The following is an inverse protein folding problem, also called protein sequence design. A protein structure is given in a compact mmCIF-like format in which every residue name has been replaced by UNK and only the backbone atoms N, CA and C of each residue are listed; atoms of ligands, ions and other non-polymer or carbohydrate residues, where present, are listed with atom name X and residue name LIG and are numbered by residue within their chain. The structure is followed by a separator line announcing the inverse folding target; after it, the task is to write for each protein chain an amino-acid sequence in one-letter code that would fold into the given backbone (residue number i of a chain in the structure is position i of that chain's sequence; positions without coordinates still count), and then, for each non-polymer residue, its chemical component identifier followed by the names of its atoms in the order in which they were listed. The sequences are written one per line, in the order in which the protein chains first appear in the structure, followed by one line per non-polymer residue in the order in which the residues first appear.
data_IF_955329214569
#
_entry.id   IF_955329214569
#
_cell.length_a   1.000
_cell.length_b   1.000
_cell.length_c   1.000
_cell.angle_alpha   90.00
_cell.angle_beta   90.00
_cell.angle_gamma   90.00
#
_symmetry.space_group_name_H-M   'P 1'
#
loop_
_entity.id
_entity.type
_entity.pdbx_description
1 polymer ?
#
# COMPACT_ATOMS: atom_id res chain seq x y z
N UNK A 1 7.24 -16.40 24.23
CA UNK A 1 8.36 -15.51 24.80
C UNK A 1 9.13 -15.47 23.35
N UNK A 2 9.69 -16.09 23.03
CA UNK A 2 10.60 -15.79 21.13
C UNK A 2 9.64 -15.77 20.28
N UNK A 3 8.62 -16.85 20.02
CA UNK A 3 7.37 -17.32 18.82
C UNK A 3 6.87 -15.65 18.73
N UNK A 4 6.76 -14.85 19.90
CA UNK A 4 5.58 -13.85 20.98
C UNK A 4 6.42 -12.74 20.22
N UNK A 5 7.47 -12.40 20.53
CA UNK A 5 8.37 -11.09 20.03
C UNK A 5 8.79 -11.31 18.56
N UNK A 6 9.05 -12.08 17.93
CA UNK A 6 8.93 -12.37 16.76
C UNK A 6 7.29 -12.17 16.00
N UNK A 7 6.59 -11.95 16.36
CA UNK A 7 5.13 -11.94 15.92
C UNK A 7 4.50 -13.70 15.26
N UNK A 8 5.65 -14.46 15.42
CA UNK A 8 5.09 -15.88 14.74
C UNK A 8 3.14 -16.38 15.24
N UNK A 9 2.95 -15.94 16.56
CA UNK A 9 1.70 -16.51 17.04
C UNK A 9 0.48 -15.85 16.43
N UNK A 10 1.03 -14.29 15.68
CA UNK A 10 -0.09 -13.95 15.06
C UNK A 10 0.07 -14.35 13.76
N UNK A 11 0.78 -14.93 12.85
CA UNK A 11 0.99 -15.47 11.58
C UNK A 11 0.38 -17.24 12.10
N UNK A 12 0.96 -17.81 12.87
CA UNK A 12 0.72 -19.06 13.09
C UNK A 12 -1.04 -19.47 12.82
N UNK A 13 -1.80 -18.63 13.11
CA UNK A 13 -2.86 -18.99 13.35
C UNK A 13 -3.44 -18.90 11.71
N UNK A 14 -2.69 -18.29 10.80
CA UNK A 14 -3.41 -18.39 9.41
C UNK A 14 -2.61 -19.38 8.62
N UNK A 15 -1.58 -20.00 9.34
CA UNK A 15 -1.35 -21.37 8.88
C UNK A 15 -1.48 -22.69 9.48
N UNK A 16 -1.67 -22.94 10.87
CA UNK A 16 -2.18 -23.84 11.19
C UNK A 16 -3.28 -24.14 11.72
N UNK A 17 -4.41 -23.71 10.86
CA UNK A 17 -5.83 -24.26 10.79
C UNK A 17 -6.11 -24.51 9.43
N UNK A 18 -6.08 -26.11 9.02
CA UNK A 18 -6.06 -26.27 7.74
C UNK A 18 -7.17 -26.09 7.21
N UNK A 19 -8.54 -26.42 7.86
CA UNK A 19 -10.21 -26.43 7.75
C UNK A 19 -10.71 -25.10 7.87
N UNK A 20 -10.36 -23.93 7.29
CA UNK A 20 -11.02 -22.61 7.31
C UNK A 20 -11.63 -22.44 6.23
N UNK A 21 -12.97 -21.17 6.69
CA UNK A 21 -13.52 -21.08 4.90
C UNK A 21 -12.93 -19.67 4.91
N UNK A 22 -13.08 -19.40 3.58
CA UNK A 22 -12.33 -18.05 3.11
C UNK A 22 -12.25 -16.95 3.60
N UNK A 23 -13.84 -16.51 4.23
CA UNK A 23 -14.30 -15.98 4.60
C UNK A 23 -13.75 -15.29 6.08
N UNK A 24 -13.90 -16.73 6.65
CA UNK A 24 -13.07 -16.22 7.96
C UNK A 24 -11.48 -16.65 7.97
N UNK A 25 -10.70 -16.92 6.80
CA UNK A 25 -8.77 -16.53 6.54
C UNK A 25 -9.16 -15.14 6.54
N UNK A 26 -10.18 -14.35 5.24
CA UNK A 26 -9.71 -13.05 5.53
C UNK A 26 -10.20 -12.24 6.81
N UNK A 27 -11.47 -12.58 7.33
CA UNK A 27 -11.33 -12.08 8.77
C UNK A 27 -10.00 -11.88 9.67
N UNK A 28 -9.67 -13.13 10.17
CA UNK A 28 -8.67 -13.26 10.92
C UNK A 28 -7.34 -12.84 10.64
N UNK A 29 -7.34 -12.77 8.98
CA UNK A 29 -5.68 -11.96 8.40
C UNK A 29 -6.34 -10.69 8.87
N UNK A 30 -7.44 -9.72 8.18
CA UNK A 30 -7.44 -8.25 8.96
C UNK A 30 -7.43 -8.17 10.12
N UNK A 31 -7.86 -8.76 11.24
CA UNK A 31 -7.92 -8.55 12.86
C UNK A 31 -6.52 -8.53 13.09
N UNK A 32 -5.90 -9.64 12.51
CA UNK A 32 -4.34 -9.48 13.18
C UNK A 32 -3.81 -8.46 12.16
N UNK A 33 -3.54 -8.51 11.37
CA UNK A 33 -3.20 -7.29 10.44
C UNK A 33 -3.31 -5.19 11.40
N UNK A 34 -4.86 -5.76 11.82
CA UNK A 34 -5.11 -4.42 12.58
C UNK A 34 -4.11 -3.93 14.22
N UNK A 35 -4.17 -5.56 14.57
CA UNK A 35 -3.14 -5.42 15.71
C UNK A 35 -1.98 -5.13 15.35
N UNK A 36 -0.91 -5.73 13.67
CA UNK A 36 0.35 -5.57 13.77
C UNK A 36 0.49 -3.74 13.13
N UNK A 37 -0.41 -3.38 12.66
CA UNK A 37 -0.05 -1.45 12.10
C UNK A 37 0.46 -1.10 13.35
N UNK A 38 -0.04 -0.61 13.95
CA UNK A 38 0.89 0.21 14.93
C UNK A 38 2.16 -0.02 15.03
N UNK A 39 2.92 -1.51 15.31
CA UNK A 39 3.80 -1.84 15.69
C UNK A 39 4.73 -1.98 14.23
N UNK A 40 4.59 -1.99 13.17
CA UNK A 40 5.01 -1.76 12.15
C UNK A 40 5.18 -1.01 11.90
N UNK A 41 3.99 0.40 11.37
CA UNK A 41 3.66 1.86 11.39
C UNK A 41 4.85 2.65 12.18
N UNK A 42 5.28 1.85 13.52
CA UNK A 42 6.52 2.92 14.53
C UNK A 42 7.36 2.26 13.66
N UNK A 43 8.02 0.97 13.19
CA UNK A 43 8.99 0.75 12.50
C UNK A 43 9.51 0.93 11.61
N UNK A 44 8.11 1.51 10.54
CA UNK A 44 8.41 2.03 9.26
C UNK A 44 9.19 3.61 9.52
N UNK A 45 8.67 4.24 10.53
CA UNK A 45 8.17 5.90 10.66
C UNK A 45 9.20 6.14 11.67
N UNK A 46 10.06 5.28 12.76
CA UNK A 46 10.71 5.65 13.50
C UNK A 46 12.13 4.75 13.74
N UNK A 47 12.38 3.92 12.89
CA UNK A 47 13.64 3.13 13.05
C UNK A 47 14.18 2.93 11.55
N UNK A 48 13.22 2.25 10.76
CA UNK A 48 13.95 1.91 9.20
C UNK A 48 13.65 3.35 7.95
N UNK A 49 12.80 4.50 7.70
CA UNK A 49 12.79 5.59 7.51
C UNK A 49 14.19 6.84 7.93
N UNK A 50 14.29 6.79 9.03
CA UNK A 50 15.92 7.30 9.52
C UNK A 50 17.21 6.72 9.16
N UNK A 51 17.07 5.32 9.35
CA UNK A 51 17.77 4.44 8.88
C UNK A 51 18.58 4.49 7.28
N UNK A 52 17.46 4.38 6.07
CA UNK A 52 17.14 4.49 5.13
C UNK A 52 18.31 6.14 4.85
N UNK A 53 17.65 7.17 5.24
CA UNK A 53 18.08 8.30 5.39
C UNK A 53 19.80 8.52 5.74
N UNK A 54 20.20 7.97 7.04
CA UNK A 54 21.44 7.86 7.51
C UNK A 54 22.34 7.34 6.25
N UNK A 55 21.91 5.49 5.83
CA UNK A 55 22.32 4.82 4.61
C UNK A 55 22.90 6.17 3.48
N UNK A 56 21.91 6.63 2.76
CA UNK A 56 21.92 7.36 1.61
C UNK A 56 22.87 8.59 2.19
N UNK A 57 23.36 9.08 3.29
CA UNK A 57 24.51 9.99 4.01
C UNK A 57 25.56 9.49 3.96
N UNK A 58 25.17 8.39 4.21
CA UNK A 58 26.74 7.53 4.74
C UNK A 58 27.56 7.36 3.34
N UNK A 59 26.77 6.41 2.27
CA UNK A 59 27.26 6.21 0.80
C UNK A 59 27.43 7.79 0.19
N UNK A 60 26.93 8.35 0.22
CA UNK A 60 26.86 10.09 -0.33
C UNK A 60 28.62 10.09 0.14
N UNK A 61 28.58 10.73 0.73
CA UNK A 61 30.09 10.78 1.80
C UNK A 61 31.04 10.22 1.29
N UNK A 62 30.50 8.62 0.98
CA UNK A 62 31.96 7.79 0.59
C UNK A 62 32.03 8.02 -1.09
N UNK A 63 31.01 8.33 -1.76
CA UNK A 63 30.68 8.97 -2.91
C UNK A 63 31.05 7.26 -3.97
N UNK A 64 30.10 6.71 -2.77
CA UNK A 64 29.57 5.05 -3.54
C UNK A 64 28.40 5.16 -4.20
N UNK A 65 27.28 6.30 -4.05
CA UNK A 65 25.94 6.43 -4.74
C UNK A 65 26.26 6.08 -6.65
N UNK A 66 25.51 5.94 -7.17
CA UNK A 66 25.44 5.63 -8.21
C UNK A 66 24.96 7.66 -9.02
N UNK A 67 25.12 7.91 -10.33
CA UNK A 67 24.71 9.17 -10.53
C UNK A 67 23.56 9.29 -10.06
N UNK A 68 23.10 10.61 -9.67
CA UNK A 68 21.72 10.84 -9.47
C UNK A 68 20.67 10.77 -10.71
N UNK A 69 19.95 10.41 -10.52
CA UNK A 69 18.86 10.07 -11.66
C UNK A 69 18.14 10.99 -11.60
N UNK A 70 17.69 11.68 -13.59
CA UNK A 70 17.44 12.71 -13.83
C UNK A 70 16.10 13.49 -13.08
N UNK A 71 14.98 12.29 -12.92
CA UNK A 71 13.85 12.78 -12.44
C UNK A 71 13.99 13.13 -10.40
N UNK A 72 15.15 12.54 -10.07
CA UNK A 72 15.25 13.05 -8.87
C UNK A 72 15.70 14.14 -8.62
N UNK A 73 16.42 14.98 -9.81
CA UNK A 73 17.37 16.48 -9.97
C UNK A 73 15.66 17.16 -10.60
N UNK A 74 15.08 16.81 -10.97
CA UNK A 74 13.94 17.57 -11.22
C UNK A 74 13.19 17.62 -10.92
N UNK A 75 12.83 16.50 -9.06
CA UNK A 75 12.06 16.91 -8.15
C UNK A 75 12.65 17.54 -7.24
N UNK A 76 13.89 18.22 -7.01
CA UNK A 76 14.76 18.64 -6.64
C UNK A 76 15.71 17.98 -4.96
N UNK A 77 15.11 16.51 -5.39
CA UNK A 77 16.06 15.63 -4.37
C UNK A 77 15.02 15.36 -3.81
N UNK A 78 13.53 15.51 -3.58
CA UNK A 78 12.16 15.19 -3.05
C UNK A 78 12.19 13.95 -3.25
N UNK A 79 12.24 13.01 -1.99
CA UNK A 79 11.77 11.22 -2.40
C UNK A 79 10.76 10.91 -0.83
N UNK A 80 9.95 9.83 -1.34
CA UNK A 80 8.94 9.90 -0.51
C UNK A 80 9.13 8.25 -0.35
N UNK A 81 9.15 7.40 0.68
CA UNK A 81 9.64 5.84 1.09
C UNK A 81 8.28 5.33 0.66
N UNK A 82 8.19 4.58 -0.04
CA UNK A 82 6.91 3.93 0.11
C UNK A 82 7.35 1.99 0.57
N UNK A 83 6.20 1.54 1.35
CA UNK A 83 7.20 0.23 1.95
C UNK A 83 5.81 -0.94 1.23
N UNK A 84 6.44 -1.07 0.30
CA UNK A 84 5.88 -2.56 -0.33
C UNK A 84 5.64 -3.93 -0.11
N UNK A 85 5.45 -4.01 1.20
CA UNK A 85 5.19 -5.70 1.78
C UNK A 85 4.25 -6.17 1.71
N UNK A 86 3.87 -7.15 1.84
CA UNK A 86 2.61 -8.12 1.80
C UNK A 86 1.55 -8.13 2.91
N UNK A 87 1.98 -7.97 3.90
CA UNK A 87 1.93 -7.24 4.64
C UNK A 87 0.91 -5.59 4.66
N UNK A 88 1.54 -4.95 4.48
CA UNK A 88 1.21 -3.26 3.90
C UNK A 88 0.17 -3.47 2.68
N UNK A 89 0.37 -4.40 1.81
CA UNK A 89 -0.84 -4.43 1.05
C UNK A 89 -1.86 -4.86 1.20
N UNK A 90 -1.73 -5.75 2.37
CA UNK A 90 -3.02 -6.85 3.51
C UNK A 90 -3.48 -5.03 4.04
N UNK A 91 -2.76 -4.46 4.01
CA UNK A 91 -3.65 -3.30 5.48
C UNK A 91 -3.95 -2.38 5.09
N UNK A 92 -3.77 -2.41 3.52
CA UNK A 92 -4.09 -1.33 2.35
C UNK A 92 -5.75 -1.74 1.13
N UNK A 93 -5.46 -3.23 1.52
CA UNK A 93 -6.63 -4.14 0.48
C UNK A 93 -8.22 -3.16 0.93
N UNK A 94 -8.24 -3.06 2.68
CA UNK A 94 -9.57 -2.88 2.68
C UNK A 94 -9.82 -1.68 2.47
N UNK A 95 -8.89 -0.88 1.67
CA UNK A 95 -8.81 0.64 0.69
C UNK A 95 -9.93 0.24 -0.27
N UNK A 96 -9.11 -0.97 -0.97
CA UNK A 96 -10.25 -1.43 -2.28
C UNK A 96 -11.18 -2.17 -1.92
N UNK A 97 -11.58 -2.41 -0.81
CA UNK A 97 -12.93 -2.92 -0.48
C UNK A 97 -13.90 -1.85 -0.15
N UNK A 98 -13.31 -1.00 0.65
CA UNK A 98 -14.61 0.46 1.34
C UNK A 98 -14.48 1.41 -0.21
N UNK A 99 -13.64 1.27 -1.43
CA UNK A 99 -13.63 1.86 -2.56
C UNK A 99 -14.98 1.44 -3.79
N UNK A 100 -15.05 -0.03 -3.99
CA UNK A 100 -15.59 -0.64 -4.49
C UNK A 100 -17.20 -1.03 -3.89
N UNK A 101 -17.43 -0.85 -2.55
CA UNK A 101 -18.68 -0.66 -1.85
C UNK A 101 -19.05 0.21 -2.31
N UNK A 102 -18.34 1.97 -1.80
CA UNK A 102 -18.64 2.89 -1.88
C UNK A 102 -19.27 3.30 -3.22
N UNK A 103 -18.67 2.75 -4.18
CA UNK A 103 -19.14 2.86 -5.71
C UNK A 103 -20.75 2.11 -5.94
N UNK A 104 -20.21 0.88 -5.46
CA UNK A 104 -21.99 -0.19 -5.48
C UNK A 104 -23.13 0.89 -4.58
N UNK A 105 -22.74 1.19 -3.77
CA UNK A 105 -23.88 2.01 -2.92
C UNK A 105 -24.63 3.48 -3.87
N UNK A 106 -23.24 4.06 -4.90
CA UNK A 106 -23.60 5.01 -5.58
C UNK A 106 -24.30 5.27 -6.48
N UNK A 107 -24.39 3.66 -7.46
CA UNK A 107 -24.45 3.37 -8.42
C UNK A 107 -26.22 3.29 -8.79
N UNK A 108 -27.27 3.35 -7.57
CA UNK A 108 -28.57 3.89 -7.43
C UNK A 108 -29.02 4.88 -7.61
N UNK A 109 -28.02 6.11 -6.88
CA UNK A 109 -28.14 7.37 -7.21
C UNK A 109 -27.72 8.10 -8.58
N UNK A 110 -26.97 7.50 -9.17
CA UNK A 110 -25.91 7.85 -10.35
C UNK A 110 -27.57 7.52 -11.36
N UNK A 111 -27.79 6.61 -11.28
CA UNK A 111 -29.12 6.29 -12.19
C UNK A 111 -30.07 7.14 -11.62
N UNK A 112 -30.39 8.36 -10.88
CA UNK A 112 -31.23 9.48 -10.93
C UNK A 112 -30.86 10.67 -11.18
N UNK A 113 -29.43 10.98 -10.70
CA UNK A 113 -28.49 11.93 -11.24
C UNK A 113 -27.06 11.60 -11.36
N UNK A 114 -26.71 11.44 -12.52
CA UNK A 114 -25.82 11.60 -13.05
C UNK A 114 -24.47 11.99 -12.66
N UNK A 115 -24.55 13.22 -12.49
CA UNK A 115 -23.67 14.30 -11.93
C UNK A 115 -23.04 13.84 -10.60
N UNK A 116 -23.60 12.80 -9.83
CA UNK A 116 -22.73 12.08 -8.58
C UNK A 116 -21.46 11.56 -8.75
N UNK A 117 -21.55 11.23 -10.05
CA UNK A 117 -20.42 10.24 -10.49
C UNK A 117 -18.48 11.28 -10.86
N UNK A 118 -19.30 12.54 -11.20
CA UNK A 118 -18.63 13.50 -10.90
C UNK A 118 -17.76 13.84 -9.96
N UNK A 119 -17.79 13.32 -8.93
CA UNK A 119 -17.31 13.28 -7.36
C UNK A 119 -15.89 12.66 -7.23
N UNK A 120 -15.90 11.74 -7.91
CA UNK A 120 -14.81 10.45 -8.26
C UNK A 120 -13.88 10.77 -8.85
N UNK A 121 -12.68 10.76 -8.68
CA UNK A 121 -11.37 10.92 -9.51
C UNK A 121 -10.93 8.91 -9.81
N UNK A 122 -11.65 9.00 -11.19
CA UNK A 122 -11.73 7.76 -11.92
C UNK A 122 -10.16 6.73 -12.10
N UNK A 123 -9.71 7.78 -12.06
CA UNK A 123 -7.81 7.73 -12.21
C UNK A 123 -7.45 7.01 -11.24
N UNK A 124 -7.49 7.85 -9.85
CA UNK A 124 -6.66 7.72 -8.72
C UNK A 124 -8.05 6.34 -7.82
N UNK A 125 -8.72 6.39 -8.38
CA UNK A 125 -9.42 4.64 -7.86
C UNK A 125 -8.85 3.64 -8.91
N UNK A 126 -8.78 3.71 -9.97
CA UNK A 126 -8.48 2.57 -10.73
C UNK A 126 -6.73 2.39 -10.00
N UNK A 127 -6.10 3.50 -10.33
CA UNK A 127 -4.93 3.34 -9.32
C UNK A 127 -4.69 2.41 -7.96
N UNK A 128 -5.30 3.12 -6.75
CA UNK A 128 -5.36 2.39 -5.91
C UNK A 128 -6.11 1.08 -5.91
N UNK A 129 -7.02 0.92 -6.69
CA UNK A 129 -7.58 -0.44 -7.08
C UNK A 129 -6.33 -1.33 -7.70
N UNK A 130 -5.69 -1.08 -8.75
CA UNK A 130 -4.79 -1.58 -8.83
C UNK A 130 -3.38 -2.53 -7.77
N UNK A 131 -2.90 -1.50 -7.53
CA UNK A 131 -2.20 -1.25 -6.07
C UNK A 131 -2.48 -2.35 -4.89
N UNK A 132 -3.68 -2.30 -4.35
CA UNK A 132 -4.08 -3.23 -3.42
C UNK A 132 -4.32 -4.45 -4.07
N UNK A 133 -4.76 -4.82 -5.41
CA UNK A 133 -4.68 -6.29 -6.05
C UNK A 133 -3.79 -6.66 -6.64
N UNK A 134 -2.40 -5.54 -6.30
CA UNK A 134 -0.73 -6.38 -6.48
C UNK A 134 -0.70 -5.77 -7.64
N UNK A 135 -1.48 -5.37 -8.72
CA UNK A 135 -1.69 -5.35 -9.81
C UNK A 135 0.07 -4.81 -10.42
N UNK A 136 0.60 -5.44 -11.60
CA UNK A 136 2.44 -4.95 -11.79
C UNK A 136 2.06 -3.68 -12.19
N UNK A 137 3.01 -2.48 -12.14
CA UNK A 137 3.01 -1.08 -12.16
C UNK A 137 2.62 -0.51 -13.77
N UNK A 138 3.17 -1.92 -14.26
CA UNK A 138 3.73 -1.95 -15.61
C UNK A 138 2.38 -2.03 -16.63
N UNK A 139 1.25 -2.23 -16.29
CA UNK A 139 0.24 -2.07 -16.54
C UNK A 139 -0.66 -0.75 -16.92
N UNK A 140 -0.56 0.05 -15.95
CA UNK A 140 -0.88 1.08 -15.63
C UNK A 140 0.11 2.03 -17.02
N UNK A 141 -0.78 2.96 -17.72
CA UNK A 141 0.05 3.94 -17.82
C UNK A 141 0.40 5.36 -17.24
N UNK A 142 1.09 5.77 -17.14
CA UNK A 142 2.14 7.08 -16.70
C UNK A 142 1.06 8.27 -16.84
N UNK A 143 1.33 8.76 -15.36
CA UNK A 143 0.17 10.14 -15.74
C UNK A 143 0.86 11.20 -16.79
N UNK A 144 1.56 10.90 -17.30
CA UNK A 144 2.81 11.73 -18.39
C UNK A 144 1.44 11.50 -19.46
N UNK A 145 1.32 9.96 -20.06
CA UNK A 145 0.72 9.37 -21.10
C UNK A 145 -1.06 9.39 -20.93
N UNK A 146 -1.68 9.48 -20.20
CA UNK A 146 -3.01 10.23 -19.80
C UNK A 146 -3.24 11.33 -19.52
N UNK A 147 -2.02 12.33 -19.04
CA UNK A 147 -2.45 13.72 -19.43
C UNK A 147 -2.53 14.49 -21.19
N UNK A 148 -1.81 13.29 -22.07
CA UNK A 148 -1.25 13.97 -23.45
C UNK A 148 -2.83 13.40 -23.90
N UNK A 149 -3.93 12.42 -23.56
CA UNK A 149 -5.23 11.71 -24.02
C UNK A 149 -5.90 13.07 -24.04
#
# INVERSE_FOLDING_TARGET
MINDAFLVTLFQILVETPTMTATEVLQRAQEKGALLAPTIGRQQTEMLGPLIEREFDVLDSQGLMPPVPDILIEAGGEYEIEYVSPLSRAMRAEEGVAILRTLEMVQPIAAVDPGVMDNFNTDEITRILADTNGAPQRILRSENEISEM
#
